data_IF_545138048447
#
_entry.id   IF_545138048447
#
_cell.length_a   1.000
_cell.length_b   1.000
_cell.length_c   1.000
_cell.angle_alpha   90.00
_cell.angle_beta   90.00
_cell.angle_gamma   90.00
#
_symmetry.space_group_name_H-M   'P 1'
#
loop_
_entity.id
_entity.type
_entity.pdbx_description
1 polymer ?
#
# COMPACT_ATOMS: atom_id res chain seq x y z
N UNK A 1 -6.10 -5.54 -15.58
CA UNK A 1 -5.74 -4.44 -14.56
C UNK A 1 -6.12 -3.13 -14.79
N UNK A 2 -5.68 -3.03 -15.79
CA UNK A 2 -5.95 -1.92 -16.62
C UNK A 2 -7.37 -1.07 -16.11
N UNK A 3 -8.76 -1.82 -16.78
CA UNK A 3 -10.09 -1.69 -16.23
C UNK A 3 -10.53 -1.25 -15.15
N UNK A 4 -9.37 -2.32 -14.13
CA UNK A 4 -9.82 -2.25 -12.92
C UNK A 4 -9.40 -0.63 -12.23
N UNK A 5 -8.33 -0.31 -12.68
CA UNK A 5 -7.92 0.62 -12.21
C UNK A 5 -8.45 1.80 -12.62
N UNK A 6 -9.10 2.31 -13.87
CA UNK A 6 -10.29 3.00 -14.50
C UNK A 6 -11.44 3.09 -13.32
N UNK A 7 -12.04 2.02 -13.11
CA UNK A 7 -13.31 1.98 -12.38
C UNK A 7 -12.82 2.32 -11.17
N UNK A 8 -12.20 2.23 -10.15
CA UNK A 8 -12.05 2.57 -8.70
C UNK A 8 -11.13 3.91 -9.48
N UNK A 9 -10.43 4.63 -9.76
CA UNK A 9 -10.09 5.67 -10.29
C UNK A 9 -11.07 6.68 -10.35
N UNK A 10 -12.24 6.39 -11.12
CA UNK A 10 -13.31 7.35 -11.12
C UNK A 10 -14.32 7.62 -9.79
N UNK A 11 -14.36 6.12 -9.12
CA UNK A 11 -14.75 6.16 -7.92
C UNK A 11 -13.93 7.31 -6.59
N UNK A 12 -12.73 6.84 -6.71
CA UNK A 12 -11.92 7.77 -6.09
C UNK A 12 -11.70 9.75 -6.32
N UNK A 13 -11.91 10.06 -7.62
CA UNK A 13 -11.58 10.80 -7.67
C UNK A 13 -12.80 11.86 -6.84
N UNK A 14 -14.00 11.18 -6.61
CA UNK A 14 -15.14 12.29 -6.02
C UNK A 14 -14.74 12.25 -4.56
N UNK A 15 -14.31 10.93 -3.46
CA UNK A 15 -13.69 11.15 -2.40
C UNK A 15 -12.32 12.21 -2.79
N UNK A 16 -11.46 12.20 -3.47
CA UNK A 16 -10.66 13.30 -3.75
C UNK A 16 -10.96 14.84 -3.61
N UNK A 17 -11.97 14.82 -4.62
CA UNK A 17 -12.53 16.27 -4.58
C UNK A 17 -13.05 16.71 -3.17
N UNK A 18 -13.68 15.70 -2.65
CA UNK A 18 -14.35 16.03 -1.52
C UNK A 18 -13.48 16.11 -0.25
N UNK A 19 -11.92 15.72 -0.17
CA UNK A 19 -11.06 15.86 0.56
C UNK A 19 -10.43 17.13 0.64
N UNK A 20 -10.33 17.60 -0.77
CA UNK A 20 -10.27 18.95 -1.01
C UNK A 20 -10.91 20.09 -0.99
N UNK A 21 -12.40 19.89 -1.22
CA UNK A 21 -13.48 20.81 -0.97
C UNK A 21 -13.35 21.14 0.63
N UNK A 22 -13.26 20.09 1.46
CA UNK A 22 -13.26 20.16 2.92
C UNK A 22 -12.55 20.33 3.69
N UNK A 23 -11.31 20.64 3.33
CA UNK A 23 -9.45 20.81 3.94
C UNK A 23 -9.06 19.79 4.50
N UNK A 24 -9.06 18.76 4.32
CA UNK A 24 -9.14 17.79 5.12
C UNK A 24 -7.91 17.16 5.49
N UNK A 25 -7.65 16.91 6.90
CA UNK A 25 -6.22 17.21 7.34
C UNK A 25 -5.72 15.66 7.98
N UNK A 26 -6.59 14.68 8.01
CA UNK A 26 -6.24 13.66 8.23
C UNK A 26 -5.40 12.77 7.00
N UNK A 27 -5.32 11.29 7.47
CA UNK A 27 -4.94 10.64 6.57
C UNK A 27 -5.69 9.84 5.32
N UNK A 28 -5.31 9.79 4.09
CA UNK A 28 -6.32 9.21 3.32
C UNK A 28 -5.64 8.12 3.25
N UNK A 29 -6.26 7.03 3.55
CA UNK A 29 -5.99 5.16 3.44
C UNK A 29 -6.58 4.97 2.83
N UNK A 30 -5.96 4.87 1.27
CA UNK A 30 -6.27 4.06 -0.15
C UNK A 30 -6.05 2.31 0.31
N UNK A 31 -7.01 1.78 -0.04
CA UNK A 31 -7.18 0.40 -0.13
C UNK A 31 -7.45 -0.74 -1.04
N UNK A 32 -8.12 0.27 -2.37
CA UNK A 32 -8.62 -0.56 -3.82
C UNK A 32 -7.49 -0.71 -4.08
N UNK A 33 -7.18 -2.16 -5.09
CA UNK A 33 -6.66 -2.34 -5.70
C UNK A 33 -6.69 -1.64 -7.19
N UNK A 34 -5.67 -1.43 -8.43
CA UNK A 34 -4.49 -1.24 -7.93
C UNK A 34 -3.86 -0.22 -6.57
N UNK A 35 -3.09 -0.53 -6.01
CA UNK A 35 -3.37 0.31 -4.72
C UNK A 35 -2.30 1.62 -4.44
N UNK A 36 -1.72 0.76 -5.02
CA UNK A 36 0.04 1.93 -5.61
C UNK A 36 -0.53 3.28 -6.14
N UNK A 37 -0.94 2.66 -7.39
CA UNK A 37 -1.35 3.82 -8.59
C UNK A 37 -2.92 4.55 -8.14
N UNK A 38 -3.48 3.67 -7.46
CA UNK A 38 -4.26 4.65 -7.08
C UNK A 38 -4.09 4.98 -5.75
N UNK A 39 -2.91 5.16 -5.16
CA UNK A 39 -2.52 6.37 -3.98
C UNK A 39 -2.25 7.52 -4.64
N UNK A 40 -1.53 6.94 -5.83
CA UNK A 40 -0.71 8.28 -6.60
C UNK A 40 -2.47 9.08 -7.10
N UNK A 41 -3.34 8.76 -7.69
CA UNK A 41 -4.49 8.99 -8.32
C UNK A 41 -5.02 10.02 -7.44
N UNK A 42 -5.38 9.62 -6.17
CA UNK A 42 -6.11 9.98 -5.09
C UNK A 42 -5.04 11.56 -4.74
N UNK A 43 -3.88 11.29 -4.87
CA UNK A 43 -3.18 12.81 -4.42
C UNK A 43 -3.00 13.48 -5.96
N UNK A 44 -3.39 13.05 -7.31
CA UNK A 44 -3.57 13.80 -8.08
C UNK A 44 -4.80 14.60 -8.49
N UNK A 45 -5.91 13.73 -7.77
CA UNK A 45 -6.96 14.02 -8.48
C UNK A 45 -7.18 15.39 -7.41
N UNK A 46 -7.04 15.02 -5.98
CA UNK A 46 -6.79 16.00 -5.14
C UNK A 46 -6.65 17.36 -5.42
N UNK A 47 -5.41 17.13 -6.22
CA UNK A 47 -4.79 18.61 -6.55
C UNK A 47 -4.78 19.09 -8.23
N UNK A 48 -6.18 18.89 -8.07
CA UNK A 48 -6.95 19.28 -9.51
C UNK A 48 -7.99 20.29 -9.30
N UNK A 49 -7.98 21.43 -9.68
CA UNK A 49 -8.90 22.62 -10.15
C UNK A 49 -9.97 22.03 -10.65
N UNK A 50 -11.07 23.14 -10.70
CA UNK A 50 -12.15 23.01 -11.93
C UNK A 50 -12.07 22.87 -13.35
N UNK A 51 -10.76 23.86 -13.53
CA UNK A 51 -9.88 23.92 -14.98
C UNK A 51 -9.79 22.17 -15.43
N UNK A 52 -9.25 21.40 -14.52
CA UNK A 52 -8.50 20.77 -14.59
C UNK A 52 -7.04 20.32 -14.58
N UNK A 53 -6.38 21.52 -14.32
CA UNK A 53 -5.14 21.60 -14.14
C UNK A 53 -4.83 21.25 -12.76
N UNK A 54 -3.21 20.87 -12.70
CA UNK A 54 -2.76 20.82 -10.93
C UNK A 54 -2.45 22.19 -10.99
N UNK A 55 -2.88 22.49 -9.40
CA UNK A 55 -2.42 23.40 -8.72
C UNK A 55 -1.72 22.93 -7.00
N UNK A 56 -1.83 21.71 -6.87
CA UNK A 56 -1.22 21.63 -5.65
C UNK A 56 -1.91 22.74 -4.49
N UNK A 57 -3.02 22.38 -4.30
CA UNK A 57 -4.33 23.01 -3.36
C UNK A 57 -5.38 21.72 -2.21
N UNK A 58 -4.82 20.61 -3.09
CA UNK A 58 -5.22 19.65 -2.03
C UNK A 58 -4.52 18.58 -0.98
N UNK A 59 -4.82 17.57 -0.97
CA UNK A 59 -4.42 16.64 -0.09
C UNK A 59 -2.56 17.08 -0.68
N UNK A 60 -1.64 16.73 0.77
CA UNK A 60 -0.23 16.75 1.09
C UNK A 60 -0.08 15.29 0.22
N UNK A 61 1.34 14.71 -0.79
CA UNK A 61 1.72 13.73 -0.86
C UNK A 61 1.51 12.62 0.29
N UNK A 62 1.77 13.04 1.65
CA UNK A 62 2.07 12.42 2.66
C UNK A 62 0.70 11.79 3.50
N UNK A 63 -0.21 12.29 3.07
CA UNK A 63 -1.48 12.06 3.92
C UNK A 63 -2.49 11.22 3.16
N UNK A 64 -1.70 10.60 1.63
CA UNK A 64 -2.35 9.58 0.57
C UNK A 64 -1.66 8.57 1.22
N UNK A 65 -1.88 7.42 1.43
CA UNK A 65 -0.87 6.31 2.06
C UNK A 65 -1.69 5.21 1.10
N UNK A 66 -1.08 4.19 0.72
CA UNK A 66 -1.50 2.89 -0.16
C UNK A 66 -1.24 1.57 1.11
N UNK A 67 -2.36 0.58 1.36
CA UNK A 67 -2.62 -0.13 2.14
C UNK A 67 -2.71 -1.74 1.66
N UNK A 68 -1.83 -1.83 1.23
CA UNK A 68 -1.95 -3.66 0.39
C UNK A 68 -0.88 -4.01 0.94
N UNK A 69 0.98 -3.63 1.30
CA UNK A 69 1.98 -3.84 1.22
C UNK A 69 2.28 -4.82 2.41
N UNK A 70 1.30 -4.94 3.91
CA UNK A 70 1.21 -5.75 5.02
C UNK A 70 0.41 -7.16 4.52
N UNK A 71 -0.27 -6.87 3.55
CA UNK A 71 -1.05 -8.52 3.32
C UNK A 71 0.24 -9.02 2.48
N UNK A 72 1.49 -8.45 1.86
CA UNK A 72 2.35 -9.34 0.94
C UNK A 72 3.50 -9.80 1.82
N UNK A 73 3.56 -8.69 3.03
CA UNK A 73 4.54 -9.31 3.94
C UNK A 73 4.08 -10.54 4.96
N UNK A 74 2.74 -10.37 5.10
CA UNK A 74 2.09 -11.72 5.89
C UNK A 74 2.31 -13.07 5.36
N UNK A 75 1.59 -12.68 3.58
CA UNK A 75 2.43 -13.86 2.89
C UNK A 75 3.68 -14.32 2.76
N UNK A 76 4.44 -13.31 2.69
CA UNK A 76 6.81 -14.18 2.70
C UNK A 76 6.72 -14.28 4.07
N UNK A 77 5.93 -14.12 5.42
CA UNK A 77 6.09 -14.38 6.56
C UNK A 77 5.62 -16.29 6.63
N UNK A 78 4.52 -16.15 6.14
CA UNK A 78 3.98 -17.61 5.81
C UNK A 78 4.93 -18.76 5.46
N UNK A 79 5.09 -17.75 3.76
CA UNK A 79 5.45 -18.63 2.60
C UNK A 79 6.94 -19.21 3.15
N UNK A 80 7.96 -18.38 4.44
CA UNK A 80 9.00 -18.85 5.31
C UNK A 80 8.83 -19.47 5.99
N UNK A 81 7.85 -19.53 6.64
CA UNK A 81 7.59 -20.54 7.28
C UNK A 81 7.36 -21.87 7.11
N UNK A 82 6.51 -22.49 6.27
CA UNK A 82 6.38 -23.08 4.90
C UNK A 82 7.73 -24.03 4.92
N UNK A 83 8.90 -22.97 4.42
CA UNK A 83 9.96 -23.42 3.87
C UNK A 83 10.94 -23.71 4.77
N UNK A 84 11.01 -23.24 5.91
CA UNK A 84 12.23 -23.27 7.03
C UNK A 84 13.01 -22.27 7.16
N UNK A 85 12.77 -21.10 6.59
CA UNK A 85 13.31 -20.14 6.58
C UNK A 85 13.04 -19.21 7.64
N UNK A 86 14.40 -18.87 8.00
CA UNK A 86 14.23 -17.57 9.41
C UNK A 86 14.11 -16.25 8.70
N UNK A 87 12.48 -15.77 8.54
CA UNK A 87 11.82 -14.35 8.72
C UNK A 87 11.84 -12.91 9.94
N UNK A 88 12.52 -13.21 10.58
CA UNK A 88 12.42 -12.70 11.58
C UNK A 88 12.85 -11.48 11.59
N UNK A 89 14.07 -10.71 10.64
CA UNK A 89 14.55 -9.40 10.46
C UNK A 89 13.41 -8.82 9.12
N UNK A 90 13.26 -10.38 8.10
CA UNK A 90 12.54 -10.18 7.43
C UNK A 90 11.92 -9.09 7.22
N UNK A 91 11.83 -8.41 5.28
CA UNK A 91 11.04 -6.65 5.06
C UNK A 91 10.55 -7.19 3.80
N UNK A 92 9.27 -6.66 3.25
CA UNK A 92 8.69 -6.56 2.05
C UNK A 92 8.77 -5.18 1.46
N UNK A 93 9.63 -5.29 0.25
CA UNK A 93 9.35 -4.14 -0.17
C UNK A 93 8.86 -4.13 -1.37
N UNK A 94 8.23 -2.35 -2.41
CA UNK A 94 7.82 -2.51 -3.26
C UNK A 94 6.55 -1.84 -3.94
N UNK A 95 5.73 -2.11 -4.72
CA UNK A 95 4.43 -2.65 -4.78
C UNK A 95 3.72 -3.81 -4.74
N UNK A 96 2.25 -3.28 -4.39
CA UNK A 96 1.33 -4.18 -4.21
C UNK A 96 1.05 -4.91 -5.17
N UNK A 97 1.52 -6.41 -5.32
CA UNK A 97 1.44 -7.18 -6.22
C UNK A 97 3.05 -7.31 -7.23
N UNK A 98 3.25 -7.76 -8.40
CA UNK A 98 4.34 -8.02 -9.15
C UNK A 98 5.11 -7.19 -9.30
N UNK A 99 6.50 -7.41 -8.84
CA UNK A 99 7.73 -6.13 -9.16
C UNK A 99 8.10 -5.84 -6.59
N UNK A 100 7.21 -6.47 -6.03
CA UNK A 100 7.51 -5.91 -5.03
C UNK A 100 9.00 -7.00 -4.81
N UNK A 101 10.00 -6.84 -3.72
CA UNK A 101 10.94 -7.32 -3.09
C UNK A 101 10.47 -8.18 -1.38
N UNK A 102 10.51 -9.37 -1.18
CA UNK A 102 10.60 -10.10 -0.10
C UNK A 102 11.90 -10.39 0.15
N UNK A 103 12.54 -9.39 0.80
CA UNK A 103 14.10 -9.64 1.43
C UNK A 103 14.04 -10.53 2.67
N UNK A 104 14.94 -11.96 3.01
CA UNK A 104 14.59 -12.16 3.89
C UNK A 104 15.43 -12.11 5.04
N UNK A 105 16.71 -11.10 4.41
CA UNK A 105 17.28 -10.01 6.16
C UNK A 105 18.20 -8.99 5.70
N UNK A 106 17.24 -7.71 5.43
CA UNK A 106 17.99 -6.27 4.57
C UNK A 106 19.51 -6.36 4.97
N UNK A 107 19.88 -6.80 6.36
CA UNK A 107 21.45 -6.60 6.91
C UNK A 107 22.08 -7.89 6.59
N UNK A 108 21.81 -9.15 5.58
CA UNK A 108 21.86 -10.12 5.83
C UNK A 108 21.54 -10.83 4.26
N UNK A 109 21.41 -10.02 3.19
CA UNK A 109 20.55 -10.27 2.04
C UNK A 109 21.49 -11.38 1.41
N UNK A 110 20.33 -12.63 1.58
CA UNK A 110 20.60 -13.47 0.60
C UNK A 110 19.78 -13.52 -1.11
N UNK A 111 20.32 -13.14 -1.99
CA UNK A 111 19.81 -13.18 -3.04
C UNK A 111 18.99 -14.50 -3.51
N UNK A 112 19.16 -15.33 -3.46
CA UNK A 112 18.85 -17.10 -3.74
C UNK A 112 17.22 -16.99 -3.10
N UNK A 113 17.42 -16.78 -1.73
CA UNK A 113 16.07 -16.73 -0.57
C UNK A 113 15.31 -15.79 -1.20
N UNK A 114 15.97 -15.00 -0.87
CA UNK A 114 14.47 -13.64 -1.58
C UNK A 114 13.96 -13.87 -2.50
N UNK A 115 14.58 -14.10 -3.77
CA UNK A 115 13.92 -14.12 -4.92
C UNK A 115 13.36 -14.95 -5.03
N UNK A 116 13.06 -16.34 -4.09
CA UNK A 116 12.31 -17.98 -3.67
C UNK A 116 11.30 -17.09 -2.96
N UNK A 117 10.98 -16.55 -1.99
CA UNK A 117 10.30 -15.81 -1.20
C UNK A 117 9.41 -15.17 -2.03
N UNK A 118 10.13 -13.75 -2.40
CA UNK A 118 9.52 -13.16 -3.58
C UNK A 118 8.14 -13.92 -4.79
N UNK A 119 9.00 -14.95 -5.20
CA UNK A 119 7.92 -15.35 -6.13
C UNK A 119 6.78 -15.99 -5.57
N UNK A 120 7.13 -16.93 -4.77
CA UNK A 120 6.24 -17.11 -3.71
C UNK A 120 4.72 -16.20 -3.22
N UNK A 121 5.29 -15.37 -2.54
CA UNK A 121 4.57 -14.10 -2.05
C UNK A 121 3.87 -13.82 -3.04
N UNK A 122 4.56 -13.39 -4.38
CA UNK A 122 3.63 -13.01 -5.41
C UNK A 122 2.09 -13.95 -6.07
N UNK A 123 2.84 -15.63 -5.84
CA UNK A 123 2.00 -16.16 -6.24
C UNK A 123 0.76 -16.98 -5.41
N UNK A 124 1.11 -16.32 -3.86
CA UNK A 124 0.21 -17.58 -3.33
C UNK A 124 -1.34 -17.56 -3.12
N UNK A 125 -1.67 -15.98 -3.74
CA UNK A 125 -2.88 -16.38 -4.06
C UNK A 125 -3.43 -17.39 -5.30
N UNK A 126 -2.68 -17.83 -5.97
CA UNK A 126 -2.99 -19.01 -6.89
C UNK A 126 -2.92 -20.24 -6.16
N UNK A 127 -2.45 -20.88 -5.12
CA UNK A 127 -2.31 -21.82 -4.20
C UNK A 127 -4.01 -21.82 -3.50
N UNK A 128 -4.47 -20.36 -3.06
CA UNK A 128 -5.22 -20.44 -1.91
C UNK A 128 -6.73 -20.93 -3.29
N UNK A 129 -7.15 -20.12 -4.71
CA UNK A 129 -7.51 -20.66 -5.92
C UNK A 129 -7.49 -21.95 -5.93
N UNK A 130 -6.11 -22.38 -6.25
CA UNK A 130 -6.11 -24.36 -6.66
C UNK A 130 -7.21 -24.92 -5.78
N UNK A 131 -7.53 -24.44 -4.43
CA UNK A 131 -8.19 -25.30 -3.22
C UNK A 131 -9.58 -24.79 -3.43
N UNK A 132 -9.85 -24.41 -4.69
CA UNK A 132 -11.75 -23.97 -4.95
C UNK A 132 -11.82 -22.99 -4.08
N UNK A 133 -10.93 -21.97 -3.33
CA UNK A 133 -11.73 -20.79 -2.35
C UNK A 133 -11.58 -19.32 -3.68
N UNK A 134 -12.91 -18.92 -3.76
CA UNK A 134 -12.31 -17.81 -4.54
C UNK A 134 -11.81 -16.78 -3.90
N UNK A 135 -10.40 -15.99 -3.36
CA UNK A 135 -10.05 -15.25 -2.82
C UNK A 135 -10.56 -13.39 -3.00
N UNK A 136 -11.90 -13.74 -2.83
CA UNK A 136 -12.60 -12.70 -2.41
C UNK A 136 -11.87 -11.12 -1.43
N UNK A 137 -12.57 -10.18 -1.97
CA UNK A 137 -12.24 -8.63 -1.65
C UNK A 137 -12.20 -8.32 -0.11
N UNK A 138 -13.37 -9.13 0.39
CA UNK A 138 -13.89 -8.91 1.93
C UNK A 138 -12.86 -8.92 2.77
N UNK A 139 -11.73 -10.24 2.67
CA UNK A 139 -10.61 -10.88 3.49
C UNK A 139 -9.07 -9.98 3.77
N UNK A 140 -9.54 -9.54 2.27
CA UNK A 140 -8.40 -9.23 2.11
C UNK A 140 -8.08 -7.51 2.17
N UNK A 141 -9.02 -7.29 1.90
CA UNK A 141 -9.53 -5.59 2.24
C UNK A 141 -9.74 -5.50 3.94
N UNK A 142 -10.17 -6.44 4.48
CA UNK A 142 -10.02 -6.58 5.62
C UNK A 142 -8.44 -6.58 6.84
N UNK A 143 -7.60 -7.50 5.82
CA UNK A 143 -6.25 -6.94 6.54
C UNK A 143 -5.65 -6.01 6.10
N UNK A 144 -5.94 -5.22 5.33
CA UNK A 144 -5.73 -3.82 5.55
C UNK A 144 -5.58 -3.09 7.05
N UNK A 145 -6.69 -3.25 7.88
CA UNK A 145 -6.84 -3.02 8.80
C UNK A 145 -5.66 -3.43 10.24
N UNK A 146 -5.10 -3.90 10.04
CA UNK A 146 -3.88 -4.64 10.55
C UNK A 146 -2.81 -3.67 10.77
N UNK A 147 -2.42 -2.82 9.37
CA UNK A 147 -1.57 -2.25 9.11
C UNK A 147 -2.00 -0.78 9.15
N UNK A 148 -3.14 -0.26 9.50
CA UNK A 148 -4.01 1.11 9.95
C UNK A 148 -4.01 1.43 11.46
N UNK A 149 -4.39 0.01 12.14
CA UNK A 149 -4.44 -0.39 13.63
C UNK A 149 -3.01 -0.03 13.65
N UNK A 150 -2.06 -0.50 13.51
CA UNK A 150 -0.29 -0.44 13.42
C UNK A 150 0.05 1.31 13.37
N UNK A 151 -0.74 1.77 12.89
CA UNK A 151 0.08 3.02 12.14
C UNK A 151 -0.83 4.08 13.59
N UNK A 152 -2.33 3.61 13.64
CA UNK A 152 -3.32 4.66 14.74
C UNK A 152 -2.33 4.25 16.35
N UNK A 153 -1.52 3.02 16.61
CA UNK A 153 -0.98 2.87 17.38
C UNK A 153 0.33 3.66 17.57
N UNK A 154 0.74 4.07 17.04
CA UNK A 154 2.62 4.32 16.69
C UNK A 154 3.01 3.34 16.37
N UNK A 155 2.58 2.13 16.11
CA UNK A 155 3.68 1.32 15.99
C UNK A 155 3.64 1.20 14.73
N UNK A 156 5.19 0.43 14.02
CA UNK A 156 5.55 -0.22 12.58
C UNK A 156 4.68 -0.93 12.07
N UNK A 157 4.33 -0.11 10.56
CA UNK A 157 3.57 -0.77 9.79
C UNK A 157 3.18 -0.42 8.48
N UNK A 158 2.93 -1.55 7.40
CA UNK A 158 3.31 -1.40 6.00
C UNK A 158 2.19 -0.24 5.24
N UNK A 159 3.19 0.76 4.31
CA UNK A 159 2.09 1.37 3.46
C UNK A 159 2.95 1.34 2.21
N UNK A 160 2.25 2.33 0.69
CA UNK A 160 2.89 2.73 0.11
C UNK A 160 2.88 4.54 0.29
N UNK A 161 3.88 4.96 0.04
CA UNK A 161 3.99 6.06 0.45
C UNK A 161 4.79 7.07 -0.93
N UNK A 162 5.06 7.89 -0.97
CA UNK A 162 5.40 8.84 -1.99
C UNK A 162 6.94 8.71 -1.86
N UNK A 163 7.74 8.48 -3.06
CA UNK A 163 9.31 8.27 -2.89
C UNK A 163 9.51 8.69 -4.38
N UNK A 164 10.46 9.72 -4.48
CA UNK A 164 11.05 10.07 -6.39
C UNK A 164 9.87 9.84 -7.19
N UNK A 165 8.66 10.69 -6.95
CA UNK A 165 7.40 10.66 -7.65
C UNK A 165 6.24 9.20 -8.03
N UNK A 166 6.92 8.20 -7.35
CA UNK A 166 5.84 7.13 -7.32
C UNK A 166 5.21 6.68 -5.75
N UNK A 167 4.16 5.81 -5.78
CA UNK A 167 4.03 5.25 -4.34
C UNK A 167 4.82 3.70 -4.37
N UNK A 168 5.21 3.68 -3.27
CA UNK A 168 6.22 2.86 -3.31
C UNK A 168 6.25 1.76 -1.82
N UNK A 169 5.65 1.08 -1.66
CA UNK A 169 5.44 0.64 -0.23
C UNK A 169 7.07 -0.38 0.46
N UNK A 170 7.05 0.04 1.80
CA UNK A 170 7.68 0.14 2.38
C UNK A 170 7.49 -0.60 3.99
N UNK A 171 8.11 -0.98 4.84
CA UNK A 171 7.60 -0.61 6.64
C UNK A 171 7.83 0.73 7.15
N UNK A 172 7.19 0.90 7.36
CA UNK A 172 6.99 2.35 7.84
C UNK A 172 6.54 2.82 9.58
N UNK A 173 7.26 3.98 10.00
CA UNK A 173 6.45 4.51 11.58
C UNK A 173 6.02 5.49 11.21
N UNK A 174 5.22 6.05 12.01
CA UNK A 174 4.27 7.40 12.00
C UNK A 174 4.75 8.16 13.02
N UNK A 175 5.65 8.54 13.55
CA UNK A 175 6.49 9.56 14.70
C UNK A 175 5.54 10.57 15.07
N UNK A 176 4.55 11.47 14.47
CA UNK A 176 3.84 12.45 14.69
C UNK A 176 2.55 12.48 14.25
N UNK A 177 1.65 12.64 15.18
CA UNK A 177 -0.30 12.34 14.66
C UNK A 177 -0.24 13.47 14.63
N UNK A 178 -0.43 14.75 14.19
CA UNK A 178 -0.79 15.69 14.19
C UNK A 178 -1.74 16.22 12.36
N UNK A 179 -2.35 17.05 12.49
CA UNK A 179 -3.57 17.50 11.55
C UNK A 179 -1.89 17.91 10.15
N UNK A 180 -2.22 17.56 9.10
CA UNK A 180 -0.95 17.63 7.84
C UNK A 180 -2.06 18.41 7.46
N UNK A 181 -1.31 20.00 7.62
CA UNK A 181 -1.66 20.91 6.43
C UNK A 181 -1.09 21.65 5.48
N UNK A 182 -1.25 22.15 4.44
CA UNK A 182 -0.69 23.24 3.57
C UNK A 182 -0.07 24.31 4.20
N UNK A 183 1.08 25.16 4.97
CA UNK A 183 1.07 26.14 5.32
C UNK A 183 0.80 27.30 3.97
N UNK A 184 -0.41 28.20 4.41
CA UNK A 184 -0.34 28.88 3.72
C UNK A 184 0.62 30.16 3.81
#
# INVERSE_FOLDING_TARGET
>A
RLAQYEKNRAMLRSYAAMARKTHFTGLFCQISDPVDPLACAVFRESNRNAAGEFDGCGLLPEQVQGFGLGVMEARARWCAQEDGIDFSNGRVYGPHGGGLVAANDPAAYNEAISARLTERTVHANLEVRALGFKPYLAPALSSAAVSILSLVRGQPYYAALPLGGVWLGAQRRMTTLGPLQRRE
#
